data_IF_729251918277
#
_entry.id   IF_729251918277
#
_cell.length_a   1.000
_cell.length_b   1.000
_cell.length_c   1.000
_cell.angle_alpha   90.00
_cell.angle_beta   90.00
_cell.angle_gamma   90.00
#
_symmetry.space_group_name_H-M   'P 1'
#
loop_
_entity.id
_entity.type
_entity.pdbx_description
1 polymer ?
#
# COMPACT_ATOMS: atom_id res chain seq x y z
N UNK A 1 -10.65 14.80 18.75
CA UNK A 1 -11.11 14.67 17.06
C UNK A 1 -10.02 13.54 16.51
N UNK A 2 -10.81 12.20 16.07
CA UNK A 2 -10.17 11.06 15.46
C UNK A 2 -10.28 11.34 14.10
N UNK A 3 -9.03 10.85 13.47
CA UNK A 3 -8.44 10.29 12.37
C UNK A 3 -8.48 9.01 11.96
N UNK A 4 -9.15 8.88 10.70
CA UNK A 4 -8.34 7.73 9.98
C UNK A 4 -6.98 8.08 9.59
N UNK A 5 -6.43 7.06 9.07
CA UNK A 5 -4.83 7.27 8.33
C UNK A 5 -4.97 7.44 6.79
N UNK A 6 -4.99 6.31 6.30
CA UNK A 6 -4.99 5.92 5.26
C UNK A 6 -6.66 6.85 4.41
N UNK A 7 -6.04 6.88 3.23
CA UNK A 7 -7.14 7.91 2.14
C UNK A 7 -8.15 8.92 2.90
N UNK A 8 -7.64 9.45 3.98
CA UNK A 8 -7.75 10.63 4.84
C UNK A 8 -6.54 11.32 5.77
N UNK A 9 -5.18 11.02 6.22
CA UNK A 9 -3.91 11.77 6.19
C UNK A 9 -3.04 11.59 5.35
N UNK A 10 -2.87 10.13 4.63
CA UNK A 10 -1.95 9.87 3.67
C UNK A 10 -2.62 9.24 2.50
N UNK A 11 -1.81 9.55 1.65
CA UNK A 11 -2.52 9.32 0.28
C UNK A 11 -1.97 7.57 -0.30
N UNK A 12 -3.67 6.43 0.00
CA UNK A 12 -3.01 5.08 -0.13
C UNK A 12 -3.18 4.63 -1.56
N UNK A 13 -3.37 4.88 -2.61
CA UNK A 13 -3.99 5.13 -3.87
C UNK A 13 -1.89 5.35 -4.30
N UNK A 14 -1.62 6.53 -4.06
CA UNK A 14 -0.49 6.48 -4.18
C UNK A 14 0.78 5.61 -3.89
N UNK A 15 0.76 5.05 -2.37
CA UNK A 15 1.67 4.05 -1.90
C UNK A 15 1.25 2.39 -2.80
N UNK A 16 -0.04 2.09 -2.91
CA UNK A 16 -0.59 1.39 -4.00
C UNK A 16 0.44 1.12 -5.06
N UNK A 17 0.42 2.62 -5.74
CA UNK A 17 0.92 2.25 -7.31
C UNK A 17 2.66 2.61 -6.94
N UNK A 18 3.14 3.23 -5.80
CA UNK A 18 4.80 2.73 -5.52
C UNK A 18 4.94 1.49 -5.52
N UNK A 19 3.95 0.70 -4.51
CA UNK A 19 4.43 -0.35 -4.35
C UNK A 19 4.34 -1.63 -5.33
N UNK A 20 3.40 -1.24 -6.50
CA UNK A 20 3.58 -1.80 -7.63
C UNK A 20 4.75 -2.09 -8.06
N UNK A 21 5.42 -0.46 -8.30
CA UNK A 21 6.50 -0.26 -8.89
C UNK A 21 7.82 -1.24 -8.50
N UNK A 22 7.67 -1.59 -6.98
CA UNK A 22 8.21 -2.19 -6.61
C UNK A 22 8.39 -3.37 -6.79
N UNK A 23 7.02 -4.14 -7.16
CA UNK A 23 6.65 -5.65 -7.36
C UNK A 23 7.34 -5.51 -8.38
N UNK A 24 6.92 -5.10 -9.60
CA UNK A 24 7.84 -5.13 -10.72
C UNK A 24 9.20 -4.86 -11.22
N UNK A 25 9.75 -4.54 -10.30
CA UNK A 25 11.36 -4.78 -10.28
C UNK A 25 12.13 -5.75 -9.35
N UNK A 26 11.36 -6.21 -8.74
CA UNK A 26 11.95 -7.21 -7.58
C UNK A 26 11.47 -8.73 -8.75
N UNK A 27 10.06 -9.21 -9.21
CA UNK A 27 9.58 -10.20 -9.19
C UNK A 27 9.55 -10.37 -10.95
N UNK A 28 9.52 -9.46 -11.93
CA UNK A 28 9.15 -9.49 -13.96
C UNK A 28 10.09 -8.63 -13.90
N UNK A 29 10.97 -7.93 -13.56
CA UNK A 29 12.57 -6.98 -14.06
C UNK A 29 11.10 -6.01 -15.03
N UNK A 30 12.30 -5.99 -16.43
CA UNK A 30 11.58 -4.81 -17.48
C UNK A 30 10.46 -5.63 -18.09
N UNK A 31 9.39 -5.56 -18.01
CA UNK A 31 7.98 -5.54 -18.77
C UNK A 31 8.11 -4.49 -19.58
N UNK A 32 8.68 -4.85 -21.48
CA UNK A 32 8.70 -3.63 -22.21
C UNK A 32 7.25 -3.17 -23.07
N UNK A 33 5.68 -3.64 -22.98
CA UNK A 33 4.81 -3.04 -22.66
C UNK A 33 4.69 -2.21 -21.98
N UNK A 34 4.26 -1.08 -22.11
CA UNK A 34 2.99 -0.20 -21.15
C UNK A 34 2.05 -0.24 -20.99
N UNK A 35 1.18 -1.22 -22.31
CA UNK A 35 0.01 -1.58 -22.00
C UNK A 35 -0.58 -2.94 -21.13
N UNK A 36 0.98 -3.55 -20.99
CA UNK A 36 0.62 -4.46 -20.12
C UNK A 36 0.83 -4.15 -18.68
N UNK A 37 2.12 -3.29 -18.08
CA UNK A 37 1.83 -2.43 -17.22
C UNK A 37 0.56 -1.92 -16.24
N UNK A 38 0.37 -1.35 -17.61
CA UNK A 38 -0.96 -0.37 -17.14
C UNK A 38 -2.11 -1.42 -16.92
N UNK A 39 -2.33 -2.45 -17.61
CA UNK A 39 -3.35 -3.70 -17.31
C UNK A 39 -3.41 -4.27 -16.04
N UNK A 40 -1.56 -4.67 -15.40
CA UNK A 40 -1.47 -5.17 -14.41
C UNK A 40 -1.45 -4.16 -12.96
N UNK A 41 -1.03 -3.01 -13.26
CA UNK A 41 -1.52 -1.98 -12.14
C UNK A 41 -3.45 -2.25 -12.02
N UNK A 42 -3.96 -1.83 -12.96
CA UNK A 42 -5.22 -2.02 -12.51
C UNK A 42 -5.78 -3.53 -12.07
N UNK A 43 -5.22 -4.58 -12.48
CA UNK A 43 -5.45 -5.41 -11.77
C UNK A 43 -5.36 -5.08 -10.39
N UNK A 44 -4.42 -5.30 -9.85
CA UNK A 44 -3.77 -5.31 -8.70
C UNK A 44 -4.14 -4.03 -7.66
N UNK A 45 -4.45 -3.00 -8.46
CA UNK A 45 -5.65 -1.94 -7.42
C UNK A 45 -6.45 -2.99 -7.44
N UNK A 46 -7.52 -3.30 -8.20
CA UNK A 46 -8.72 -4.60 -8.12
C UNK A 46 -8.41 -5.69 -6.81
N UNK A 47 -7.31 -5.77 -7.08
CA UNK A 47 -7.19 -7.30 -6.26
C UNK A 47 -6.77 -6.48 -4.27
N UNK A 48 -6.16 -5.35 -4.38
CA UNK A 48 -5.49 -4.67 -2.92
C UNK A 48 -7.08 -3.83 -2.40
N UNK A 49 -8.14 -3.30 -3.30
CA UNK A 49 -9.50 -3.01 -3.02
C UNK A 49 -10.43 -3.83 -2.39
N UNK A 50 -10.07 -5.14 -3.24
CA UNK A 50 -10.70 -6.67 -2.52
C UNK A 50 -10.82 -7.09 -0.75
N UNK A 51 -9.30 -6.36 -0.38
CA UNK A 51 -8.43 -6.56 0.53
C UNK A 51 -8.59 -5.40 1.22
N UNK A 52 -9.18 -4.16 0.83
CA UNK A 52 -9.13 -3.16 1.59
C UNK A 52 -9.66 -3.58 3.11
N UNK A 53 -8.75 -2.68 4.23
CA UNK A 53 -8.74 -3.18 5.67
C UNK A 53 -8.70 -4.44 6.40
N UNK A 54 -8.15 -5.07 5.11
CA UNK A 54 -7.86 -6.54 6.07
C UNK A 54 -6.18 -6.42 6.30
N UNK A 55 -5.61 -6.79 7.26
CA UNK A 55 -4.23 -7.61 7.75
C UNK A 55 -3.58 -8.36 6.62
N UNK A 56 -4.16 -9.09 6.57
CA UNK A 56 -3.88 -10.27 5.17
C UNK A 56 -3.93 -9.78 3.97
N UNK A 57 -2.44 -9.75 3.36
CA UNK A 57 -2.68 -8.93 1.91
C UNK A 57 -1.81 -10.42 0.99
N UNK A 58 -1.89 -11.54 1.05
CA UNK A 58 -1.39 -12.66 1.00
C UNK A 58 -1.93 -12.85 -0.63
N UNK A 59 -3.15 -13.12 -0.46
CA UNK A 59 -4.29 -13.02 -1.50
C UNK A 59 -4.46 -11.84 -2.56
N UNK A 60 -3.39 -10.52 -2.31
CA UNK A 60 -3.31 -9.39 -3.36
C UNK A 60 -2.15 -10.19 -4.28
N UNK A 61 -1.04 -10.58 -3.45
CA UNK A 61 -0.06 -10.85 -4.75
C UNK A 61 0.00 -12.22 -5.46
N UNK A 62 -0.95 -13.57 -4.38
CA UNK A 62 -1.06 -14.30 -5.38
C UNK A 62 -2.04 -14.01 -6.62
N UNK A 63 -2.96 -13.60 -5.71
CA UNK A 63 -3.72 -12.94 -7.48
C UNK A 63 -3.46 -12.48 -8.90
N UNK A 64 -2.10 -11.68 -8.36
CA UNK A 64 -1.70 -11.03 -9.27
C UNK A 64 -0.37 -11.96 -10.02
N UNK A 65 -0.01 -12.47 -9.14
CA UNK A 65 1.44 -13.78 -9.79
C UNK A 65 0.33 -14.61 -10.35
N UNK A 66 -0.53 -15.59 -10.19
CA UNK A 66 -1.44 -15.95 -10.77
C UNK A 66 -2.21 -15.77 -12.16
N UNK A 67 -2.38 -14.57 -12.05
CA UNK A 67 -2.62 -13.68 -13.54
C UNK A 67 -1.81 -13.63 -14.68
N UNK A 68 -0.32 -13.04 -13.47
CA UNK A 68 0.72 -12.84 -14.28
C UNK A 68 1.93 -13.09 -13.63
N UNK A 69 2.37 -14.66 -14.64
CA UNK A 69 3.21 -15.64 -13.98
C UNK A 69 4.67 -14.50 -13.66
N UNK A 70 5.38 -14.29 -12.95
CA UNK A 70 6.87 -13.10 -12.66
C UNK A 70 7.85 -14.24 -12.89
N UNK A 71 8.80 -13.81 -13.30
CA UNK A 71 9.87 -14.25 -13.94
C UNK A 71 10.55 -14.95 -12.30
N UNK A 72 10.34 -14.08 -11.37
CA UNK A 72 10.47 -15.08 -9.74
C UNK A 72 9.43 -14.90 -8.89
N UNK A 73 8.97 -16.03 -8.60
CA UNK A 73 7.64 -15.98 -7.64
C UNK A 73 8.12 -16.06 -6.63
N UNK A 74 7.48 -14.70 -5.39
CA UNK A 74 7.62 -15.11 -3.88
C UNK A 74 7.15 -16.02 -3.00
N UNK A 75 7.50 -16.80 -2.37
CA UNK A 75 7.08 -17.90 -1.49
C UNK A 75 6.21 -17.25 -0.81
N UNK A 76 4.86 -18.06 -0.78
CA UNK A 76 3.29 -17.76 0.05
C UNK A 76 3.88 -17.10 1.46
N UNK A 77 4.69 -17.83 2.00
CA UNK A 77 4.97 -17.46 3.52
C UNK A 77 5.99 -16.28 3.63
N UNK A 78 6.45 -15.42 2.37
CA UNK A 78 6.90 -14.39 2.57
C UNK A 78 5.90 -13.24 2.17
N UNK A 79 5.04 -13.42 1.72
CA UNK A 79 4.20 -12.37 1.12
C UNK A 79 3.78 -11.15 1.79
N UNK A 80 3.69 -11.69 2.87
CA UNK A 80 2.82 -10.85 3.86
C UNK A 80 4.01 -10.10 4.68
N UNK A 81 5.11 -10.50 4.49
CA UNK A 81 6.40 -10.34 5.50
C UNK A 81 6.79 -9.06 3.93
N UNK A 82 7.39 -9.60 3.28
CA UNK A 82 7.02 -8.12 2.11
C UNK A 82 6.23 -7.49 2.19
N UNK A 83 5.04 -7.34 2.00
CA UNK A 83 4.12 -6.63 1.94
C UNK A 83 4.17 -5.73 3.30
N UNK A 84 4.56 -5.99 4.50
CA UNK A 84 4.46 -5.37 5.75
C UNK A 84 6.17 -4.71 5.64
N UNK A 85 7.21 -5.06 4.85
CA UNK A 85 8.14 -4.47 5.23
C UNK A 85 7.84 -3.11 3.52
N UNK A 86 7.61 -3.25 3.20
CA UNK A 86 7.25 -2.50 1.70
C UNK A 86 6.47 -1.76 1.62
N UNK A 87 5.23 -1.57 1.81
CA UNK A 87 4.05 -0.89 1.62
C UNK A 87 4.07 0.30 2.69
N UNK A 88 4.87 0.56 4.22
CA UNK A 88 4.76 1.72 4.66
C UNK A 88 5.42 2.50 4.38
N UNK A 89 6.74 2.02 3.72
CA UNK A 89 7.67 2.69 2.91
C UNK A 89 7.15 3.72 1.20
N UNK A 90 5.99 3.04 1.04
CA UNK A 90 5.35 3.81 0.02
C UNK A 90 4.70 5.01 -0.04
N UNK A 91 4.44 5.35 1.62
CA UNK A 91 3.63 6.38 1.79
C UNK A 91 4.74 7.95 2.18
N UNK A 92 3.93 8.91 1.32
CA UNK A 92 4.32 10.01 1.82
C UNK A 92 3.62 11.23 2.80
N UNK A 93 3.88 11.95 3.60
CA UNK A 93 3.03 13.25 4.35
C UNK A 93 3.37 14.13 3.45
N UNK A 94 2.00 14.79 3.21
CA UNK A 94 2.30 16.19 2.74
C UNK A 94 2.69 17.35 3.82
N UNK A 95 3.21 18.29 4.22
CA UNK A 95 3.73 19.30 4.71
C UNK A 95 2.15 20.25 4.87
N UNK A 96 1.36 20.22 3.84
CA UNK A 96 0.22 20.99 4.04
C UNK A 96 -0.73 20.16 5.14
N UNK A 97 -0.86 18.90 5.23
CA UNK A 97 -1.32 18.18 6.24
C UNK A 97 -0.90 18.13 7.30
N UNK A 98 0.19 18.16 7.64
CA UNK A 98 1.01 17.97 8.99
C UNK A 98 0.73 19.67 9.76
N UNK A 99 0.59 20.61 8.61
CA UNK A 99 0.40 21.91 9.12
C UNK A 99 -0.98 22.31 9.83
N UNK A 100 -2.52 21.34 9.31
CA UNK A 100 -3.72 21.48 9.18
C UNK A 100 -3.75 20.30 10.62
N UNK A 101 -3.46 19.74 10.98
CA UNK A 101 -3.35 18.63 11.90
C UNK A 101 -2.82 19.53 13.65
N UNK A 102 -1.49 20.06 13.07
CA UNK A 102 -0.91 21.05 13.88
C UNK A 102 -1.96 22.08 14.80
N UNK A 103 -2.35 22.83 13.71
CA UNK A 103 -3.36 23.91 13.92
C UNK A 103 -5.10 23.41 14.47
N UNK A 104 -5.46 22.07 14.61
CA UNK A 104 -6.33 21.39 15.12
C UNK A 104 -6.01 21.18 16.61
N UNK A 105 -4.80 20.64 16.22
CA UNK A 105 -4.12 20.05 17.94
C UNK A 105 -3.32 21.10 18.86
N UNK A 106 -3.50 22.27 18.01
CA UNK A 106 -3.69 23.63 19.50
C UNK A 106 -4.74 23.87 19.95
N UNK A 107 -5.78 23.39 19.65
CA UNK A 107 -6.87 23.43 20.03
C UNK A 107 -8.04 22.50 21.02
N UNK A 108 -7.71 21.34 20.32
CA UNK A 108 -8.24 20.17 20.51
C UNK A 108 -7.00 18.54 20.90
N UNK A 109 -7.76 17.59 21.32
CA UNK A 109 -6.90 16.69 21.92
C UNK A 109 -6.95 16.07 19.97
N UNK A 110 -5.93 15.10 19.35
CA UNK A 110 -6.20 14.47 18.06
C UNK A 110 -5.84 13.34 18.32
N UNK A 111 -6.27 12.11 17.64
CA UNK A 111 -5.38 10.96 17.37
C UNK A 111 -5.84 9.99 16.47
N UNK A 112 -5.92 9.14 16.03
CA UNK A 112 -5.79 8.30 14.89
C UNK A 112 -6.62 7.05 15.49
N UNK A 113 -7.72 6.64 14.46
CA UNK A 113 -8.36 5.18 14.57
C UNK A 113 -8.50 4.83 13.04
N UNK A 114 -7.67 3.32 13.11
CA UNK A 114 -8.03 2.81 11.99
C UNK A 114 -8.08 1.30 11.74
N UNK A 115 -8.51 0.49 10.67
CA UNK A 115 -8.26 -1.05 10.90
C UNK A 115 -6.76 -1.42 10.75
N UNK A 116 -5.76 -1.01 10.02
CA UNK A 116 -4.41 -1.22 10.06
C UNK A 116 -4.23 -2.01 11.24
N UNK A 117 -3.20 -2.98 10.83
CA UNK A 117 -2.01 -3.57 12.59
C UNK A 117 -1.27 -2.40 12.86
N UNK A 118 -0.77 -2.39 14.24
CA UNK A 118 -0.29 -1.53 14.90
C UNK A 118 1.16 -1.54 14.14
N UNK A 119 1.54 -2.69 13.99
CA UNK A 119 2.96 -2.55 13.09
C UNK A 119 2.73 -1.96 11.80
N UNK A 120 1.86 -2.06 11.06
CA UNK A 120 1.99 -1.10 9.89
C UNK A 120 1.67 0.21 10.07
N UNK A 121 0.67 0.38 10.96
CA UNK A 121 0.38 1.70 10.61
C UNK A 121 1.54 2.55 11.91
N UNK A 122 1.74 2.11 12.74
CA UNK A 122 3.44 2.90 13.39
C UNK A 122 4.60 2.81 12.58
N UNK A 123 4.73 2.13 11.26
CA UNK A 123 5.76 2.09 10.14
C UNK A 123 5.88 3.10 9.02
N UNK A 124 4.69 3.99 8.95
CA UNK A 124 4.39 5.07 8.29
C UNK A 124 4.69 6.54 8.70
#
# INVERSE_FOLDING_TARGET
MLFDLDDTLLDRDKAVDKLFSIILEEFYGDVEQHSVKNEMLQKFKGYDKKSYGHSDKVKVLESLFDEFPPKYRLPRNYIQDFWNNNFPKCFSINQKTINIINTIKSHIKVGIITNGSTQRQKSK
#
